data_IF_247158084206
#
_entry.id   IF_247158084206
#
_cell.length_a   1.000
_cell.length_b   1.000
_cell.length_c   1.000
_cell.angle_alpha   90.00
_cell.angle_beta   90.00
_cell.angle_gamma   90.00
#
_symmetry.space_group_name_H-M   'P 1'
#
loop_
_entity.id
_entity.type
_entity.pdbx_description
1 polymer ?
#
# COMPACT_ATOMS: atom_id res chain seq x y z
N UNK A 1 -21.55 9.87 9.56
CA UNK A 1 -22.21 9.18 8.62
C UNK A 1 -20.69 8.98 8.34
N UNK A 2 -19.74 8.15 8.07
CA UNK A 2 -18.08 7.76 7.92
C UNK A 2 -18.16 6.71 6.56
N UNK A 3 -17.27 7.82 5.75
CA UNK A 3 -16.64 7.37 4.73
C UNK A 3 -15.35 6.44 4.81
N UNK A 4 -15.20 5.79 3.47
CA UNK A 4 -13.73 4.56 3.42
C UNK A 4 -13.17 4.97 2.26
N UNK A 5 -11.80 5.21 2.45
CA UNK A 5 -10.95 5.49 1.34
C UNK A 5 -9.93 3.95 1.76
N UNK A 6 -10.11 2.74 1.91
CA UNK A 6 -9.42 1.50 1.77
C UNK A 6 -8.84 0.51 0.56
N UNK A 7 -7.90 0.12 0.40
CA UNK A 7 -6.86 -0.73 -0.48
C UNK A 7 -6.59 -1.69 0.26
N UNK A 8 -7.27 -2.79 -0.46
CA UNK A 8 -6.11 -3.91 0.15
C UNK A 8 -5.48 -4.71 -0.92
N UNK A 9 -4.12 -4.54 -1.52
CA UNK A 9 -3.69 -5.45 -2.27
C UNK A 9 -2.95 -6.39 -2.20
N UNK A 10 -2.87 -7.94 -2.38
CA UNK A 10 -2.76 -9.29 -2.10
C UNK A 10 -1.64 -9.75 -3.76
N UNK A 11 -0.42 -9.64 -3.93
CA UNK A 11 -0.08 -10.10 -5.22
C UNK A 11 1.78 -10.46 -4.52
N UNK A 12 2.62 -10.05 -5.53
CA UNK A 12 4.10 -10.13 -5.42
C UNK A 12 4.92 -8.73 -5.52
N UNK A 13 5.92 -8.85 -4.98
CA UNK A 13 6.57 -7.52 -4.53
C UNK A 13 7.38 -7.47 -6.24
N UNK A 14 7.31 -7.10 -6.80
CA UNK A 14 7.20 -6.91 -8.24
C UNK A 14 8.39 -5.42 -8.32
N UNK A 15 8.71 -5.00 -7.81
CA UNK A 15 10.17 -3.87 -7.75
C UNK A 15 9.95 -3.47 -6.46
N UNK A 16 11.98 -3.57 -5.85
CA UNK A 16 12.14 -3.43 -4.81
C UNK A 16 11.68 -1.29 -4.49
N UNK A 17 11.52 -1.05 -5.54
CA UNK A 17 12.36 0.40 -5.37
C UNK A 17 13.04 1.00 -4.36
N UNK A 18 13.08 1.98 -4.35
CA UNK A 18 14.20 3.12 -2.94
C UNK A 18 13.51 4.02 -2.45
N UNK A 19 13.91 4.00 -0.92
CA UNK A 19 13.87 4.59 -0.25
C UNK A 19 14.55 6.08 -0.17
N UNK A 20 14.06 7.42 0.37
CA UNK A 20 13.91 8.87 0.38
C UNK A 20 13.25 9.46 1.55
N UNK A 21 14.46 10.30 1.43
CA UNK A 21 13.98 11.43 2.60
C UNK A 21 12.89 12.53 2.34
N UNK A 22 12.22 12.58 3.13
CA UNK A 22 10.95 13.70 2.25
C UNK A 22 11.51 14.78 2.82
N UNK A 23 11.01 16.55 2.42
CA UNK A 23 11.80 17.53 2.56
C UNK A 23 10.99 18.07 3.84
N UNK A 24 10.16 17.43 4.51
CA UNK A 24 9.52 17.93 5.26
C UNK A 24 9.60 17.08 7.00
N UNK A 25 10.50 15.97 6.21
CA UNK A 25 11.30 14.77 7.11
C UNK A 25 10.44 13.85 7.28
N UNK A 26 11.09 12.67 8.01
CA UNK A 26 10.73 11.51 7.45
C UNK A 26 11.31 10.70 6.27
N UNK A 27 10.96 9.48 6.09
CA UNK A 27 11.25 8.82 4.72
C UNK A 27 10.09 8.16 4.40
N UNK A 28 10.62 8.10 2.88
CA UNK A 28 9.28 6.92 2.24
C UNK A 28 10.07 5.76 1.35
N UNK A 29 9.46 4.51 2.05
CA UNK A 29 9.67 3.49 0.87
C UNK A 29 8.46 3.33 -0.46
N UNK A 30 9.12 3.55 -1.82
CA UNK A 30 7.90 3.38 -3.06
C UNK A 30 8.89 1.95 -3.42
N UNK A 31 7.73 1.04 -3.81
CA UNK A 31 8.21 -0.11 -4.44
C UNK A 31 6.44 -0.68 -5.12
N UNK A 32 6.74 -1.34 -5.90
CA UNK A 32 5.71 -2.25 -6.68
C UNK A 32 4.89 -3.03 -6.59
N UNK A 33 3.62 -3.87 -6.51
CA UNK A 33 3.36 -4.91 -5.85
C UNK A 33 2.49 -5.16 -7.00
N UNK A 34 2.55 -6.42 -8.30
CA UNK A 34 1.71 -7.10 -8.92
C UNK A 34 0.62 -7.62 -8.57
N UNK A 35 -0.49 -7.82 -8.71
CA UNK A 35 -1.70 -8.54 -8.62
C UNK A 35 -1.99 -9.30 -10.18
N UNK A 36 -2.50 -10.23 -10.01
CA UNK A 36 -3.24 -11.01 -11.05
C UNK A 36 -4.52 -11.49 -11.11
N UNK A 37 -5.25 -11.36 -12.00
CA UNK A 37 -6.80 -11.77 -11.92
C UNK A 37 -6.81 -12.20 -13.17
N UNK A 38 -8.44 -12.19 -13.48
CA UNK A 38 -8.77 -12.89 -14.65
C UNK A 38 -8.86 -11.78 -15.86
N UNK A 39 -8.73 -10.55 -15.36
CA UNK A 39 -8.61 -9.70 -16.56
C UNK A 39 -6.95 -9.44 -16.80
N UNK A 40 -5.84 -10.12 -16.39
CA UNK A 40 -4.75 -9.95 -16.82
C UNK A 40 -4.06 -9.63 -15.22
N UNK A 41 -3.01 -8.74 -15.74
CA UNK A 41 -1.67 -8.44 -14.43
C UNK A 41 -1.77 -7.07 -14.51
N UNK A 42 -1.99 -5.99 -13.19
CA UNK A 42 -1.80 -4.77 -12.85
C UNK A 42 -0.75 -4.85 -11.87
N UNK A 43 0.38 -3.62 -12.30
CA UNK A 43 1.56 -3.45 -11.60
C UNK A 43 0.82 -1.87 -10.41
N UNK A 44 0.65 -1.99 -9.35
CA UNK A 44 0.50 -0.62 -8.59
C UNK A 44 1.43 -0.41 -7.74
N UNK A 45 1.76 1.05 -8.13
CA UNK A 45 2.70 1.80 -7.30
C UNK A 45 2.62 1.93 -5.43
N UNK A 46 2.64 1.87 -4.77
CA UNK A 46 3.16 1.94 -3.34
C UNK A 46 4.00 2.62 -2.62
N UNK A 47 3.15 3.68 -1.46
CA UNK A 47 4.34 4.41 -1.09
C UNK A 47 4.72 4.38 0.24
N UNK A 48 5.23 4.07 1.30
CA UNK A 48 5.32 3.52 2.53
C UNK A 48 5.87 4.18 3.48
N UNK A 49 5.30 5.28 4.41
CA UNK A 49 5.64 6.33 4.83
C UNK A 49 6.27 6.01 6.31
N UNK A 50 7.89 6.50 6.24
CA UNK A 50 8.47 5.91 7.73
C UNK A 50 8.29 4.38 7.76
N UNK A 51 8.77 3.55 7.14
CA UNK A 51 8.85 2.20 7.29
C UNK A 51 9.40 1.65 7.85
N UNK A 52 9.41 0.75 9.23
CA UNK A 52 10.80 0.35 9.87
C UNK A 52 11.94 -0.02 9.41
N UNK A 53 13.05 -0.11 9.90
CA UNK A 53 14.42 0.09 10.01
C UNK A 53 14.42 -1.36 9.17
N UNK A 54 13.77 -2.60 9.61
CA UNK A 54 13.84 -3.71 8.88
C UNK A 54 13.66 -3.32 7.06
N UNK A 55 12.87 -3.02 6.75
CA UNK A 55 12.40 -2.64 5.52
C UNK A 55 11.21 -3.34 4.63
N UNK A 56 11.43 -3.76 3.52
CA UNK A 56 10.32 -4.90 3.00
C UNK A 56 10.40 -5.93 3.58
N UNK A 57 8.98 -6.47 4.18
CA UNK A 57 9.46 -8.09 4.63
C UNK A 57 9.53 -9.34 3.87
N UNK A 58 9.63 -8.91 2.44
CA UNK A 58 10.05 -9.89 1.63
C UNK A 58 10.68 -9.23 0.29
N UNK A 59 11.56 -10.22 -0.56
CA UNK A 59 12.21 -10.58 -1.34
C UNK A 59 11.10 -10.30 -2.76
N UNK A 60 11.88 -9.96 -3.85
CA UNK A 60 11.17 -9.50 -5.27
C UNK A 60 10.91 -11.05 -5.46
N UNK A 61 9.20 -11.40 -6.34
CA UNK A 61 8.78 -12.14 -6.10
C UNK A 61 7.62 -12.95 -5.54
N UNK A 62 8.07 -12.38 -4.38
CA UNK A 62 7.05 -13.15 -3.06
C UNK A 62 6.51 -12.68 -2.97
N UNK A 63 5.18 -13.29 -1.75
CA UNK A 63 3.86 -12.88 -1.83
C UNK A 63 3.80 -11.90 -0.64
N UNK A 64 3.07 -10.34 -1.09
CA UNK A 64 3.05 -9.38 0.08
C UNK A 64 1.69 -9.01 0.24
N UNK A 65 1.27 -8.35 0.81
CA UNK A 65 -0.20 -7.91 1.94
C UNK A 65 -0.02 -6.62 2.06
N UNK A 66 -0.30 -5.59 1.13
CA UNK A 66 -0.51 -4.42 1.76
C UNK A 66 -2.09 -4.29 1.87
N UNK A 67 -2.20 -3.07 2.85
CA UNK A 67 -3.19 -1.98 3.20
C UNK A 67 -3.21 -0.63 3.53
N UNK A 68 -3.69 -0.24 2.79
CA UNK A 68 -3.84 1.39 3.24
C UNK A 68 -4.49 2.29 2.54
N UNK A 69 -4.63 3.43 2.08
CA UNK A 69 -5.74 4.39 0.91
C UNK A 69 -5.01 4.48 -0.22
N UNK A 70 -6.08 5.01 -0.94
CA UNK A 70 -5.35 5.36 -2.47
C UNK A 70 -4.94 7.04 -2.10
N UNK A 71 -4.12 7.26 -2.74
CA UNK A 71 -3.76 9.05 -3.16
C UNK A 71 -3.17 9.57 -4.76
N UNK A 72 -3.86 10.61 -4.45
CA UNK A 72 -3.45 11.22 -6.33
C UNK A 72 -2.50 12.26 -5.51
N UNK A 73 -1.23 12.23 -6.07
CA UNK A 73 -0.49 13.38 -5.88
C UNK A 73 0.15 14.23 -6.98
N UNK A 74 0.08 15.49 -6.62
CA UNK A 74 0.23 16.27 -7.90
C UNK A 74 1.61 16.89 -7.69
N UNK A 75 2.38 17.01 -8.72
CA UNK A 75 3.95 17.66 -8.83
C UNK A 75 4.22 17.98 -10.41
N UNK A 76 5.58 18.66 -10.09
CA UNK A 76 5.45 19.47 -11.58
C UNK A 76 7.05 18.68 -12.09
N UNK A 77 6.94 18.27 -13.50
CA UNK A 77 8.38 18.06 -14.21
C UNK A 77 8.35 19.08 -15.47
N UNK A 78 9.55 19.58 -15.62
CA UNK A 78 9.83 20.39 -16.78
C UNK A 78 8.24 21.88 -16.94
N UNK A 79 8.22 22.58 -15.91
CA UNK A 79 6.72 23.05 -15.87
C UNK A 79 5.70 23.30 -16.38
N UNK A 80 5.80 21.30 -16.45
CA UNK A 80 3.93 20.78 -16.65
C UNK A 80 3.91 20.17 -14.87
N UNK A 81 2.38 20.64 -14.49
CA UNK A 81 1.78 19.41 -13.64
C UNK A 81 1.72 18.19 -13.71
N UNK A 82 2.12 17.45 -13.47
CA UNK A 82 1.92 15.78 -13.22
C UNK A 82 1.25 15.12 -12.24
N UNK A 83 0.25 14.12 -12.35
CA UNK A 83 -0.07 13.29 -11.15
C UNK A 83 0.46 12.10 -11.14
N UNK A 84 0.14 11.46 -10.01
CA UNK A 84 0.35 10.47 -9.68
C UNK A 84 -0.27 9.39 -9.03
N UNK A 85 -1.41 8.56 -9.54
CA UNK A 85 -2.00 7.65 -8.08
C UNK A 85 -1.17 6.73 -7.22
N UNK A 86 -1.56 6.36 -6.35
CA UNK A 86 -0.53 5.67 -5.80
C UNK A 86 -1.74 5.08 -4.13
N UNK A 87 -0.77 3.51 -3.78
CA UNK A 87 -1.22 2.92 -2.28
C UNK A 87 -0.72 3.35 -1.21
N UNK A 88 -0.81 4.80 -0.52
CA UNK A 88 -0.13 4.77 0.70
C UNK A 88 -0.52 3.68 1.22
N UNK A 89 0.36 2.99 1.95
CA UNK A 89 0.22 1.84 2.56
C UNK A 89 0.10 2.05 4.45
N UNK A 90 -0.41 1.51 4.89
CA UNK A 90 -1.04 1.42 6.59
C UNK A 90 0.18 0.37 7.14
N UNK A 91 -0.50 -0.85 6.74
CA UNK A 91 0.15 -2.00 6.99
C UNK A 91 1.18 -2.52 5.40
N UNK A 92 2.19 -3.18 5.61
CA UNK A 92 3.14 -3.96 4.95
C UNK A 92 3.57 -5.54 5.34
N UNK A 93 2.77 -6.86 5.15
CA UNK A 93 3.15 -7.59 5.72
C UNK A 93 3.37 -8.85 4.46
N UNK A 94 4.40 -10.10 4.96
CA UNK A 94 4.62 -10.72 4.06
C UNK A 94 3.37 -11.94 3.60
N UNK A 95 2.96 -12.45 3.01
CA UNK A 95 1.97 -13.36 2.43
C UNK A 95 1.95 -14.28 3.20
N UNK A 96 3.28 -14.99 3.63
CA UNK A 96 3.23 -16.15 4.85
C UNK A 96 2.97 -15.85 6.28
N UNK A 97 3.32 -14.50 6.73
CA UNK A 97 2.88 -14.25 8.15
C UNK A 97 0.95 -14.46 8.19
N UNK A 98 0.69 -15.28 8.19
CA UNK A 98 -1.00 -15.47 8.16
C UNK A 98 -1.38 -15.14 9.41
N UNK A 99 -0.69 -14.85 10.63
CA UNK A 99 -1.64 -14.70 11.44
C UNK A 99 -1.48 -13.24 11.55
N UNK A 100 -0.52 -12.46 10.85
CA UNK A 100 -0.86 -10.96 11.09
C UNK A 100 -1.89 -10.52 10.03
N UNK A 101 -1.64 -11.05 8.64
CA UNK A 101 -2.59 -10.71 7.95
C UNK A 101 -4.24 -10.63 8.35
N UNK A 102 -4.37 -12.33 8.95
CA UNK A 102 -5.67 -12.46 9.60
C UNK A 102 -5.93 -11.30 10.49
N UNK A 103 -5.00 -10.78 11.59
CA UNK A 103 -5.40 -9.71 12.10
C UNK A 103 -5.67 -8.59 11.43
N UNK A 104 -4.94 -7.97 11.15
CA UNK A 104 -5.05 -6.75 10.50
C UNK A 104 -6.50 -7.14 9.54
N UNK A 105 -6.52 -7.75 8.82
CA UNK A 105 -7.82 -7.88 7.56
C UNK A 105 -9.02 -7.71 8.52
N UNK A 106 -8.97 -8.91 9.67
CA UNK A 106 -10.29 -8.99 10.78
C UNK A 106 -10.14 -7.14 11.41
N UNK A 107 -9.34 -6.54 11.66
CA UNK A 107 -9.08 -4.86 11.92
C UNK A 107 -10.13 -3.92 10.72
N UNK A 108 -9.84 -4.62 9.46
CA UNK A 108 -10.06 -3.87 8.58
C UNK A 108 -11.92 -4.44 8.46
N UNK A 109 -12.27 -5.35 8.20
CA UNK A 109 -13.74 -5.97 8.16
C UNK A 109 -14.66 -5.13 9.24
N UNK A 110 -14.13 -5.21 10.75
CA UNK A 110 -14.51 -4.75 11.40
C UNK A 110 -14.48 -3.39 11.36
N UNK A 111 -13.37 -2.91 10.84
CA UNK A 111 -13.82 -1.04 10.28
C UNK A 111 -15.00 -1.00 9.64
N UNK A 112 -15.03 -1.19 8.53
CA UNK A 112 -16.03 -1.40 7.46
C UNK A 112 -17.57 -2.23 8.02
N UNK A 113 -17.41 -3.08 8.77
CA UNK A 113 -19.06 -3.59 9.36
C UNK A 113 -19.84 -2.68 10.67
N UNK A 114 -18.40 -1.87 11.05
CA UNK A 114 -19.03 -1.50 12.08
C UNK A 114 -19.66 -0.25 11.57
N UNK A 115 -18.68 0.44 10.50
CA UNK A 115 -19.36 1.56 9.92
C UNK A 115 -20.48 1.54 9.30
N UNK A 116 -20.79 0.36 8.57
CA UNK A 116 -22.50 0.14 8.29
C UNK A 116 -23.29 -0.08 9.23
N UNK A 117 -22.76 -1.02 10.58
CA UNK A 117 -24.09 -1.34 11.19
C UNK A 117 -24.31 0.48 11.97
N UNK A 118 -23.61 0.81 11.73
CA UNK A 118 -23.99 2.49 12.85
C UNK A 118 -24.69 3.07 12.12
N UNK A 119 -24.52 3.08 10.81
CA UNK A 119 -25.73 3.79 9.80
C UNK A 119 -27.05 3.72 9.78
#
# INVERSE_FOLDING_TARGET
MSEHNLVILRGVLAAEGMQRDLPAGGTVRQFDVTTRDDDGVHTVPVAWIDPPPDGLPVALGEGIVVVGKISRRFFRVSGATQSRTEVVADEVIAATNRRRVGRVLGGVRRLVEGAASAG
#
